data_IF_928054619265
#
_entry.id   IF_928054619265
#
_cell.length_a   1.000
_cell.length_b   1.000
_cell.length_c   1.000
_cell.angle_alpha   90.00
_cell.angle_beta   90.00
_cell.angle_gamma   90.00
#
_symmetry.space_group_name_H-M   'P 1'
#
loop_
_entity.id
_entity.type
_entity.pdbx_description
1 polymer ?
#
# COMPACT_ATOMS: atom_id res chain seq x y z
N UNK A 1 -17.76 -10.31 -19.18
CA UNK A 1 -16.48 -9.90 -17.56
C UNK A 1 -17.19 -11.65 -17.21
N UNK A 2 -16.22 -12.25 -17.02
CA UNK A 2 -16.29 -13.64 -16.25
C UNK A 2 -16.24 -13.83 -15.02
N UNK A 3 -17.06 -14.65 -14.15
CA UNK A 3 -16.88 -15.00 -13.42
C UNK A 3 -15.55 -15.33 -12.30
N UNK A 4 -14.68 -16.03 -12.83
CA UNK A 4 -13.10 -15.87 -12.67
C UNK A 4 -12.38 -14.14 -12.76
N UNK A 5 -12.87 -13.82 -13.80
CA UNK A 5 -12.43 -12.24 -13.81
C UNK A 5 -12.84 -11.47 -12.28
N UNK A 6 -13.93 -11.48 -11.74
CA UNK A 6 -14.95 -10.79 -10.78
C UNK A 6 -14.27 -11.32 -9.62
N UNK A 7 -13.51 -13.00 -9.68
CA UNK A 7 -13.41 -13.13 -8.36
C UNK A 7 -12.27 -12.58 -8.16
N UNK A 8 -11.21 -12.70 -9.18
CA UNK A 8 -9.81 -12.12 -9.17
C UNK A 8 -9.96 -10.46 -8.79
N UNK A 9 -10.57 -9.44 -9.68
CA UNK A 9 -10.83 -8.33 -8.96
C UNK A 9 -11.34 -7.97 -7.78
N UNK A 10 -12.31 -8.76 -7.02
CA UNK A 10 -12.67 -8.71 -5.44
C UNK A 10 -11.90 -9.32 -4.68
N UNK A 11 -10.76 -9.87 -4.94
CA UNK A 11 -10.41 -10.67 -4.34
C UNK A 11 -8.88 -9.38 -4.28
N UNK A 12 -8.45 -8.33 -4.98
CA UNK A 12 -7.66 -8.01 -4.88
C UNK A 12 -7.92 -6.56 -4.45
N UNK A 13 -9.46 -6.55 -4.20
CA UNK A 13 -9.86 -5.25 -3.22
C UNK A 13 -9.38 -4.20 -2.44
N UNK A 14 -8.67 -5.89 -1.40
CA UNK A 14 -7.57 -4.94 -0.08
C UNK A 14 -6.94 -6.18 -0.26
N UNK A 15 -5.38 -5.96 0.01
CA UNK A 15 -4.17 -6.29 0.13
C UNK A 15 -3.00 -6.23 1.45
N UNK A 16 -2.34 -6.81 1.96
CA UNK A 16 -1.76 -6.50 2.39
C UNK A 16 -0.42 -6.68 2.34
N UNK A 17 0.73 -5.71 2.49
CA UNK A 17 2.08 -6.61 1.59
C UNK A 17 3.17 -5.42 2.88
N UNK A 18 4.76 -5.91 2.71
CA UNK A 18 5.59 -5.24 3.14
C UNK A 18 6.15 -4.08 2.51
N UNK A 19 6.44 -2.93 2.77
CA UNK A 19 7.24 -1.51 2.21
C UNK A 19 8.50 -2.67 2.14
N UNK A 20 9.21 -1.87 0.70
CA UNK A 20 10.30 -2.10 0.42
C UNK A 20 11.15 -1.22 -0.39
N UNK A 21 10.67 -0.04 -0.59
CA UNK A 21 11.09 1.21 -1.66
C UNK A 21 10.17 2.34 -0.78
N UNK A 22 11.16 3.56 -0.55
CA UNK A 22 10.65 4.72 -0.47
C UNK A 22 10.81 6.00 -1.09
N UNK A 23 10.06 6.62 -1.71
CA UNK A 23 10.52 8.13 -2.47
C UNK A 23 10.04 8.97 -1.27
N UNK A 24 10.53 9.61 -0.57
CA UNK A 24 10.26 10.66 -0.07
C UNK A 24 10.27 12.02 -0.40
N UNK A 25 10.36 12.02 -1.80
CA UNK A 25 10.14 13.78 -2.66
C UNK A 25 8.85 13.35 -3.45
N UNK A 26 8.55 12.19 -4.09
CA UNK A 26 7.44 12.27 -4.00
C UNK A 26 6.23 11.38 -3.67
N UNK A 27 6.64 10.95 -1.97
CA UNK A 27 5.53 10.84 -1.27
C UNK A 27 4.96 9.46 -1.79
N UNK A 28 5.40 8.89 -2.18
CA UNK A 28 5.41 7.34 -2.29
C UNK A 28 6.15 6.36 -1.69
N UNK A 29 5.34 4.62 -1.84
CA UNK A 29 6.33 3.45 -1.46
C UNK A 29 6.07 2.54 -2.73
N UNK A 30 6.80 1.76 -2.75
CA UNK A 30 6.50 0.56 -3.13
C UNK A 30 6.62 -0.63 -2.28
N UNK A 31 5.53 -2.07 -2.31
CA UNK A 31 5.25 -2.75 -1.34
C UNK A 31 5.23 -4.42 -2.18
N UNK A 32 5.84 -5.11 -1.13
CA UNK A 32 5.69 -6.45 -2.04
C UNK A 32 4.38 -7.40 -1.10
N UNK A 33 3.47 -7.76 -1.96
CA UNK A 33 2.73 -8.29 -1.42
C UNK A 33 2.05 -9.34 -2.36
N UNK A 34 2.59 -10.60 -1.76
CA UNK A 34 2.61 -12.16 -1.77
C UNK A 34 3.27 -11.96 -3.44
N UNK A 35 3.03 -12.41 -4.63
CA UNK A 35 3.71 -12.24 -5.74
C UNK A 35 3.46 -10.85 -6.60
N UNK A 36 3.15 -10.12 -6.05
CA UNK A 36 2.94 -8.90 -6.63
C UNK A 36 3.79 -7.82 -5.93
N UNK A 37 4.93 -7.07 -6.58
CA UNK A 37 5.82 -5.93 -6.62
C UNK A 37 4.66 -4.83 -7.06
N UNK A 38 4.44 -3.93 -6.11
CA UNK A 38 3.68 -2.72 -6.71
C UNK A 38 4.02 -1.50 -7.49
N UNK A 39 3.47 -1.34 -8.60
CA UNK A 39 4.00 0.38 -8.74
C UNK A 39 3.84 1.40 -7.56
N UNK A 40 4.34 2.66 -7.92
CA UNK A 40 4.42 3.67 -6.59
C UNK A 40 3.25 4.14 -5.99
N UNK A 41 3.14 3.66 -4.97
CA UNK A 41 2.09 4.20 -4.17
C UNK A 41 2.07 5.39 -3.14
N UNK A 42 0.80 5.93 -2.91
CA UNK A 42 0.55 7.29 -2.14
C UNK A 42 0.23 6.55 -0.39
N UNK A 43 0.93 7.06 -0.09
CA UNK A 43 0.41 6.38 1.55
C UNK A 43 -0.54 7.90 2.18
N UNK A 44 -1.53 6.80 3.00
CA UNK A 44 -2.60 7.68 3.65
C UNK A 44 -2.25 8.97 4.81
N UNK A 45 -2.54 10.27 4.93
CA UNK A 45 -2.15 11.04 6.02
C UNK A 45 -3.49 10.54 6.81
N UNK A 46 -3.48 11.03 7.94
CA UNK A 46 -4.44 11.06 9.42
C UNK A 46 -5.15 12.26 8.57
N UNK A 47 -4.07 13.82 8.51
CA UNK A 47 -4.57 15.29 7.43
C UNK A 47 -3.47 15.08 6.76
N UNK A 48 -4.55 15.68 5.64
CA UNK A 48 -3.90 16.35 4.41
C UNK A 48 -3.78 17.73 3.50
N UNK A 49 -4.75 18.57 4.55
CA UNK A 49 -5.39 19.62 4.61
C UNK A 49 -4.50 20.88 5.09
N UNK A 50 -4.98 21.77 5.37
CA UNK A 50 -4.13 22.93 6.52
C UNK A 50 -3.44 22.72 7.13
N UNK A 51 -3.80 21.82 7.40
CA UNK A 51 -3.36 21.06 8.75
C UNK A 51 -2.59 19.50 8.50
N UNK A 52 -1.40 19.50 8.16
CA UNK A 52 -0.65 17.79 7.64
C UNK A 52 -0.02 17.40 9.13
N UNK A 53 -0.04 16.23 8.70
CA UNK A 53 0.11 15.26 9.44
C UNK A 53 1.66 14.05 8.58
N UNK A 54 2.82 14.62 8.77
CA UNK A 54 4.22 13.80 7.95
C UNK A 54 4.24 12.72 8.54
N UNK A 55 3.95 11.05 8.52
CA UNK A 55 4.93 10.12 8.72
C UNK A 55 4.62 9.44 7.99
N UNK A 56 5.83 9.45 7.40
CA UNK A 56 6.01 8.30 6.13
C UNK A 56 6.02 6.87 6.54
N UNK A 57 6.15 5.98 6.67
CA UNK A 57 6.26 4.21 6.54
C UNK A 57 7.78 4.26 6.29
N UNK A 58 8.44 3.03 6.85
CA UNK A 58 9.18 2.62 6.82
C UNK A 58 9.93 1.23 6.14
N UNK A 59 10.91 1.14 5.50
CA UNK A 59 11.11 -0.04 4.85
C UNK A 59 11.28 -1.28 5.72
N UNK A 60 10.28 -2.33 5.46
CA UNK A 60 10.21 -3.11 6.09
C UNK A 60 8.90 -3.44 7.00
N UNK A 61 8.23 -2.15 6.81
CA UNK A 61 7.07 -2.06 7.58
C UNK A 61 5.76 -2.86 6.57
N UNK A 62 5.09 -3.30 8.05
CA UNK A 62 3.92 -3.87 7.18
C UNK A 62 2.74 -3.22 7.29
N UNK A 63 1.81 -3.06 5.70
CA UNK A 63 0.95 -2.10 5.53
C UNK A 63 0.11 -3.11 5.06
N UNK A 64 -1.28 -2.33 5.13
CA UNK A 64 -2.45 -2.74 4.13
C UNK A 64 -3.00 -1.38 2.94
N UNK A 65 -3.29 -1.68 2.17
CA UNK A 65 -3.69 -1.09 0.31
C UNK A 65 -4.78 -1.71 0.09
N UNK A 66 -5.62 -0.43 -0.60
CA UNK A 66 -6.77 -0.66 -1.40
C UNK A 66 -6.55 -0.34 -3.11
N UNK A 67 -6.80 -1.46 -3.57
CA UNK A 67 -7.08 -1.28 -5.37
C UNK A 67 -8.65 -1.09 -5.93
N UNK A 68 -9.14 0.06 -5.56
CA UNK A 68 -9.84 0.67 -6.68
C UNK A 68 -10.36 0.09 -7.69
N UNK A 69 -11.47 -0.79 -7.32
CA UNK A 69 -12.18 -1.79 -8.23
C UNK A 69 -11.45 -3.14 -8.81
N UNK A 70 -10.61 -3.37 -7.75
CA UNK A 70 -9.65 -4.58 -7.44
C UNK A 70 -8.79 -4.64 -9.02
N UNK A 71 -8.46 -3.48 -8.97
CA UNK A 71 -7.17 -2.30 -9.99
C UNK A 71 -6.08 -2.52 -9.16
N UNK A 72 -4.59 -3.32 -8.74
CA UNK A 72 -3.74 -3.10 -8.06
C UNK A 72 -2.60 -1.34 -8.90
N UNK A 73 -3.22 -1.18 -10.02
CA UNK A 73 -2.25 0.11 -10.44
C UNK A 73 -2.62 1.41 -9.91
N UNK A 74 -3.93 1.40 -9.55
CA UNK A 74 -4.23 2.37 -8.67
C UNK A 74 -5.04 2.15 -7.24
N UNK A 75 -3.52 1.65 -6.66
CA UNK A 75 -4.00 1.76 -5.25
C UNK A 75 -2.98 2.66 -4.74
N UNK A 76 -3.50 2.63 -2.94
CA UNK A 76 -2.89 3.35 -2.34
C UNK A 76 -3.06 2.90 -0.39
N UNK A 77 -1.89 3.22 0.34
CA UNK A 77 -1.81 2.70 1.84
C UNK A 77 -2.87 3.07 2.20
N UNK A 78 -3.91 2.06 3.26
CA UNK A 78 -4.48 2.23 4.37
C UNK A 78 -4.26 2.90 5.38
N UNK A 79 -2.73 1.58 6.07
CA UNK A 79 -2.24 2.10 7.32
C UNK A 79 -1.33 1.41 7.44
N UNK A 80 -0.72 1.39 8.62
CA UNK A 80 0.05 -0.09 9.18
C UNK A 80 -0.63 -1.13 9.60
N UNK A 81 0.67 -2.13 9.50
CA UNK A 81 -0.02 -3.10 10.37
C UNK A 81 1.24 -3.91 11.30
N UNK A 82 0.73 -3.91 12.68
CA UNK A 82 1.70 -4.71 13.59
C UNK A 82 2.26 -6.00 12.93
N UNK A 83 3.63 -6.21 13.03
CA UNK A 83 4.31 -7.63 12.22
C UNK A 83 5.47 -7.75 12.96
N UNK A 84 5.89 -8.74 12.76
CA UNK A 84 7.47 -9.82 13.57
C UNK A 84 8.22 -8.98 12.35
N UNK A 85 8.02 -8.44 11.07
CA UNK A 85 9.02 -8.17 10.26
C UNK A 85 10.22 -7.01 10.96
N UNK A 86 11.45 -7.10 10.86
CA UNK A 86 12.35 -6.59 10.82
C UNK A 86 11.98 -5.00 10.32
N UNK A 87 12.07 -3.97 11.28
CA UNK A 87 12.14 -2.98 10.22
C UNK A 87 13.56 -2.28 10.25
N UNK A 88 14.13 -2.06 9.41
CA UNK A 88 15.01 -0.98 8.94
C UNK A 88 14.81 0.41 9.27
N UNK A 89 14.94 0.73 9.71
CA UNK A 89 15.65 2.43 10.71
C UNK A 89 16.88 3.13 10.40
#
# INVERSE_FOLDING_TARGET
MGIAELLRLLENIVRTGTVTEIDEEKWRVRVQSGGLETTWLRWNAQRAGAFKVWVPPSVGEQVWFLCLGGNTDVAFIGGSLYSLSPIHI
#
